data_IF_787939735283
#
_entry.id   IF_787939735283
#
_cell.length_a   1.000
_cell.length_b   1.000
_cell.length_c   1.000
_cell.angle_alpha   90.00
_cell.angle_beta   90.00
_cell.angle_gamma   90.00
#
_symmetry.space_group_name_H-M   'P 1'
#
loop_
_entity.id
_entity.type
_entity.pdbx_description
1 polymer ?
#
# COMPACT_ATOMS: atom_id res chain seq x y z
N UNK A 1 -15.02 -1.04 -4.82
CA UNK A 1 -14.20 0.07 -4.51
C UNK A 1 -12.82 0.23 -5.50
N UNK A 2 -12.41 1.62 -6.04
CA UNK A 2 -11.44 1.71 -6.42
C UNK A 2 -10.23 1.55 -5.48
N UNK A 3 -9.22 0.69 -6.11
CA UNK A 3 -7.82 0.62 -5.22
C UNK A 3 -6.82 1.84 -6.07
N UNK A 4 -6.14 2.76 -5.39
CA UNK A 4 -5.20 3.28 -6.05
C UNK A 4 -3.94 3.25 -5.23
N UNK A 5 -2.89 3.02 -6.27
CA UNK A 5 -1.47 2.45 -5.81
C UNK A 5 -0.29 2.99 -6.76
N UNK A 6 0.73 4.22 -5.74
CA UNK A 6 1.97 4.50 -6.96
C UNK A 6 2.63 3.45 -6.38
N UNK A 7 3.42 2.74 -7.18
CA UNK A 7 4.46 1.96 -6.90
C UNK A 7 6.13 2.49 -7.81
N UNK A 8 6.84 1.66 -7.74
CA UNK A 8 8.30 1.87 -7.55
C UNK A 8 8.84 2.63 -9.47
N UNK A 9 9.28 3.51 -9.46
CA UNK A 9 9.45 4.00 -10.27
C UNK A 9 9.96 3.52 -11.92
N UNK A 10 10.15 3.46 -12.75
CA UNK A 10 10.61 3.19 -13.98
C UNK A 10 11.46 4.07 -14.75
N UNK A 11 12.97 3.95 -14.61
CA UNK A 11 13.57 5.19 -15.01
C UNK A 11 13.04 6.55 -14.26
N UNK A 12 12.36 6.98 -13.06
CA UNK A 12 12.12 7.59 -12.53
C UNK A 12 10.88 8.28 -12.86
N UNK A 13 9.62 7.24 -13.81
CA UNK A 13 8.64 7.67 -13.68
C UNK A 13 7.46 7.01 -12.46
N UNK A 14 6.81 7.61 -11.88
CA UNK A 14 6.14 6.47 -11.31
C UNK A 14 4.88 5.78 -11.67
N UNK A 15 4.68 4.44 -11.45
CA UNK A 15 3.80 3.58 -11.54
C UNK A 15 2.54 3.51 -11.04
N UNK A 16 1.45 4.12 -11.67
CA UNK A 16 0.31 3.81 -10.84
C UNK A 16 -0.76 2.90 -11.58
N UNK A 17 -1.66 2.02 -10.75
CA UNK A 17 -2.25 1.18 -10.61
C UNK A 17 -3.12 1.35 -10.10
N UNK A 18 -4.56 1.03 -10.61
CA UNK A 18 -6.05 1.04 -10.38
C UNK A 18 -5.91 -0.51 -10.64
N UNK A 19 -7.05 -0.73 -9.51
CA UNK A 19 -7.47 -2.06 -9.11
C UNK A 19 -8.96 -1.96 -8.49
N UNK A 20 -10.12 -3.02 -9.14
CA UNK A 20 -10.95 -3.19 -7.98
C UNK A 20 -10.05 -4.07 -6.77
N UNK A 21 -10.63 -3.15 -5.83
CA UNK A 21 -10.34 -3.71 -4.25
C UNK A 21 -11.01 -5.06 -3.93
N UNK A 22 -12.14 -5.53 -4.57
CA UNK A 22 -12.91 -6.60 -4.23
C UNK A 22 -12.24 -7.85 -4.24
N UNK A 23 -11.57 -7.94 -5.79
CA UNK A 23 -11.24 -9.16 -6.35
C UNK A 23 -9.63 -8.78 -6.54
N UNK A 24 -9.33 -7.81 -7.03
CA UNK A 24 -7.71 -7.47 -7.27
C UNK A 24 -7.64 -7.30 -8.71
N UNK A 25 -8.40 -7.40 -9.32
CA UNK A 25 -7.99 -7.51 -10.78
C UNK A 25 -7.56 -5.50 -10.94
N UNK A 26 -6.56 -5.48 -11.90
CA UNK A 26 -5.94 -4.49 -12.25
C UNK A 26 -7.09 -3.61 -13.50
N UNK A 27 -7.39 -3.26 -13.71
CA UNK A 27 -8.79 -2.13 -14.16
C UNK A 27 -7.16 -0.94 -14.99
N UNK A 28 -7.11 -0.51 -14.89
CA UNK A 28 -5.49 0.30 -15.84
C UNK A 28 -4.79 0.30 -15.01
N UNK A 29 -3.38 0.59 -15.49
CA UNK A 29 -2.14 0.98 -14.83
C UNK A 29 -1.46 1.50 -16.22
N UNK A 30 -0.53 2.92 -15.27
CA UNK A 30 0.13 3.36 -16.60
C UNK A 30 1.27 4.57 -16.15
N UNK A 31 2.45 4.74 -16.38
CA UNK A 31 3.48 5.58 -15.79
C UNK A 31 2.96 7.50 -16.32
N UNK A 32 3.82 8.15 -15.14
CA UNK A 32 3.45 9.37 -15.17
C UNK A 32 4.68 10.25 -15.18
N UNK A 33 5.02 11.22 -15.68
CA UNK A 33 6.45 11.93 -15.28
C UNK A 33 6.79 12.51 -14.21
N UNK A 34 5.26 13.13 -13.62
CA UNK A 34 5.46 13.88 -12.56
C UNK A 34 4.36 13.52 -11.49
N UNK A 35 4.24 13.26 -9.89
CA UNK A 35 3.64 12.95 -9.27
C UNK A 35 2.74 14.08 -8.70
N UNK A 36 2.25 14.94 -9.47
CA UNK A 36 1.28 15.90 -9.26
C UNK A 36 0.00 16.08 -10.28
N UNK A 37 -0.98 16.74 -10.08
CA UNK A 37 -2.18 16.46 -10.33
C UNK A 37 -2.36 16.64 -11.88
N UNK A 38 -2.15 17.46 -12.62
CA UNK A 38 -2.19 17.47 -13.96
C UNK A 38 -1.60 16.56 -14.97
N UNK A 39 -0.39 15.73 -14.28
CA UNK A 39 0.35 14.34 -15.02
C UNK A 39 -1.26 13.47 -14.30
N UNK A 40 -1.58 13.06 -13.13
CA UNK A 40 -2.15 12.12 -12.47
C UNK A 40 -3.96 11.87 -12.84
N UNK A 41 -4.30 13.43 -12.91
CA UNK A 41 -6.14 13.50 -13.10
C UNK A 41 -6.54 12.68 -14.33
N UNK A 42 -5.24 12.72 -15.33
CA UNK A 42 -5.85 12.38 -16.71
C UNK A 42 -6.14 10.53 -16.51
N UNK A 43 -5.45 10.41 -15.79
CA UNK A 43 -4.75 8.39 -15.29
C UNK A 43 -6.30 7.95 -14.98
N UNK A 44 -6.79 9.13 -13.70
CA UNK A 44 -8.15 8.62 -12.90
C UNK A 44 -9.43 9.28 -13.86
N UNK A 45 -9.35 9.99 -14.76
CA UNK A 45 -10.28 10.22 -15.53
C UNK A 45 -10.60 9.56 -16.78
N UNK A 46 -9.52 8.32 -17.77
CA UNK A 46 -9.45 7.32 -18.08
C UNK A 46 -10.03 6.48 -17.80
N UNK A 47 -9.81 6.26 -16.16
CA UNK A 47 -10.68 5.08 -15.45
C UNK A 47 -11.98 4.94 -15.44
N UNK A 48 -12.37 6.25 -14.97
CA UNK A 48 -13.98 6.46 -14.74
C UNK A 48 -14.75 6.61 -16.05
N UNK A 49 -14.12 6.80 -17.25
CA UNK A 49 -14.92 6.93 -18.16
C UNK A 49 -14.81 5.45 -19.09
N UNK A 50 -14.02 4.97 -19.14
CA UNK A 50 -13.73 3.20 -18.76
C UNK A 50 -15.08 2.54 -17.91
N UNK A 51 -15.06 3.01 -16.79
CA UNK A 51 -15.83 2.05 -15.61
C UNK A 51 -17.09 2.81 -14.65
N UNK A 52 -17.24 3.88 -15.00
CA UNK A 52 -17.76 4.83 -14.15
C UNK A 52 -17.61 5.11 -12.91
N UNK A 53 -17.93 5.96 -11.94
CA UNK A 53 -17.89 6.28 -10.92
C UNK A 53 -18.02 5.16 -9.69
N UNK A 54 -16.44 4.72 -8.74
CA UNK A 54 -17.00 4.01 -7.96
C UNK A 54 -17.52 4.05 -7.00
N UNK A 55 -17.81 3.30 -6.10
CA UNK A 55 -19.18 3.54 -4.97
C UNK A 55 -17.80 4.26 -4.01
N UNK A 56 -16.40 3.87 -3.69
CA UNK A 56 -15.84 4.48 -2.79
C UNK A 56 -14.12 4.03 -3.65
N UNK A 57 -13.06 5.17 -3.17
CA UNK A 57 -11.34 4.97 -3.17
C UNK A 57 -10.58 4.82 -2.10
N UNK A 58 -9.87 3.80 -2.04
CA UNK A 58 -8.67 3.48 -0.99
C UNK A 58 -7.63 4.31 -1.87
N UNK A 59 -7.06 4.73 -1.34
CA UNK A 59 -5.06 5.24 -1.85
C UNK A 59 -4.24 5.34 -1.16
N UNK A 60 -3.16 5.57 -1.07
CA UNK A 60 -2.09 6.60 -0.36
C UNK A 60 -2.90 7.96 -0.12
N UNK A 61 -1.92 8.72 1.01
CA UNK A 61 -2.26 10.06 1.10
C UNK A 61 -1.56 10.66 -0.19
N UNK A 62 -0.93 10.71 -0.81
CA UNK A 62 -0.06 11.66 -1.70
C UNK A 62 -1.46 12.77 -2.60
N UNK A 63 -0.96 14.06 -2.47
CA UNK A 63 -1.60 15.01 -2.31
C UNK A 63 -2.62 15.09 -4.18
N UNK A 64 -1.22 14.62 -4.82
CA UNK A 64 -2.04 14.30 -6.51
C UNK A 64 -3.20 13.50 -6.71
N UNK A 65 -3.39 12.14 -6.11
CA UNK A 65 -4.43 11.66 -5.41
C UNK A 65 -5.56 12.04 -5.14
N UNK A 66 -5.42 12.45 -3.80
CA UNK A 66 -6.19 13.38 -3.43
C UNK A 66 -7.62 14.61 -4.28
N UNK A 67 -6.57 15.23 -4.37
CA UNK A 67 -6.91 16.42 -5.22
C UNK A 67 -7.56 16.02 -6.43
N UNK A 68 -6.87 15.45 -7.42
CA UNK A 68 -7.88 14.27 -8.14
C UNK A 68 -8.78 13.43 -8.14
N UNK A 69 -9.26 13.00 -6.93
CA UNK A 69 -10.51 12.04 -6.42
C UNK A 69 -11.60 13.42 -6.39
N UNK A 70 -10.85 14.26 -5.28
CA UNK A 70 -11.71 15.85 -5.37
C UNK A 70 -12.52 16.51 -6.66
N UNK A 71 -11.63 16.44 -7.33
CA UNK A 71 -11.90 17.01 -8.58
C UNK A 71 -12.49 16.34 -9.62
N UNK A 72 -12.09 15.04 -9.94
CA UNK A 72 -13.03 13.75 -10.71
C UNK A 72 -14.31 13.53 -10.24
N UNK A 73 -14.89 13.24 -8.90
CA UNK A 73 -15.62 12.56 -7.99
C UNK A 73 -15.69 13.23 -7.02
N UNK A 74 -16.08 14.16 -6.85
CA UNK A 74 -16.32 15.37 -5.40
C UNK A 74 -17.22 14.45 -4.15
N UNK A 75 -18.18 13.51 -4.91
CA UNK A 75 -19.24 13.28 -3.79
C UNK A 75 -18.83 11.41 -3.32
N UNK A 76 -17.97 11.27 -3.69
CA UNK A 76 -17.04 9.55 -3.61
C UNK A 76 -16.73 9.78 -2.53
N UNK A 77 -16.86 8.82 -1.49
CA UNK A 77 -16.08 8.62 -0.20
C UNK A 77 -14.41 8.35 -0.44
N UNK A 78 -13.56 8.57 -0.22
CA UNK A 78 -12.00 8.60 0.38
C UNK A 78 -11.73 8.25 1.75
N UNK A 79 -11.13 7.17 1.18
CA UNK A 79 -10.63 6.42 3.06
C UNK A 79 -8.81 6.59 2.30
N UNK A 80 -8.26 6.81 3.55
CA UNK A 80 -6.98 6.41 3.13
C UNK A 80 -6.12 5.29 3.70
N UNK A 81 -5.07 4.27 2.69
CA UNK A 81 -4.99 2.92 2.83
C UNK A 81 -4.62 2.77 3.98
N UNK A 82 -5.04 1.75 4.77
CA UNK A 82 -4.27 1.35 6.04
C UNK A 82 -3.47 0.75 6.34
N UNK A 83 -3.07 0.27 5.64
CA UNK A 83 -1.37 -0.42 5.23
C UNK A 83 -0.23 0.70 5.51
N UNK A 84 -0.62 1.27 4.27
CA UNK A 84 0.54 2.78 4.04
C UNK A 84 0.50 3.85 5.43
N UNK A 85 -0.87 3.85 6.15
CA UNK A 85 -1.01 4.45 7.70
C UNK A 85 -0.12 4.03 8.57
N UNK A 86 -0.38 2.66 8.51
CA UNK A 86 0.33 1.47 9.43
C UNK A 86 1.97 1.83 9.37
N UNK A 87 2.30 1.62 8.22
CA UNK A 87 3.16 1.45 7.85
C UNK A 87 4.38 2.71 8.22
N UNK A 88 3.77 3.74 7.62
CA UNK A 88 4.35 5.06 8.30
C UNK A 88 4.45 5.52 9.20
N UNK A 89 3.43 4.70 10.54
CA UNK A 89 2.85 4.95 11.86
C UNK A 89 3.87 4.30 12.54
N UNK A 90 4.57 2.76 12.06
CA UNK A 90 5.16 2.15 12.26
C UNK A 90 6.76 2.35 12.05
N UNK A 91 7.24 3.28 11.62
CA UNK A 91 8.30 4.23 10.85
C UNK A 91 9.15 5.00 12.72
N UNK A 92 8.10 5.30 13.11
CA UNK A 92 8.33 6.27 14.72
C UNK A 92 8.71 5.23 15.61
N UNK A 93 8.38 3.83 15.52
CA UNK A 93 9.06 2.91 16.31
C UNK A 93 10.04 1.76 15.87
N UNK A 94 11.33 2.52 14.96
CA UNK A 94 11.78 1.56 13.64
C UNK A 94 12.96 1.33 14.84
N UNK A 95 13.71 2.65 15.36
CA UNK A 95 14.85 2.12 16.71
C UNK A 95 14.67 1.37 17.57
N UNK A 96 13.43 1.46 18.46
CA UNK A 96 13.18 0.51 19.59
C UNK A 96 12.94 -0.57 18.86
N UNK A 97 12.30 -1.38 17.39
CA UNK A 97 12.07 -2.09 17.10
C UNK A 97 13.14 -2.57 17.08
N UNK A 98 14.63 -2.42 16.39
CA UNK A 98 15.66 -2.70 16.00
C UNK A 98 16.72 -3.16 17.20
N UNK A 99 16.40 -2.51 18.11
CA UNK A 99 17.04 -2.23 19.87
C UNK A 99 16.35 -3.76 20.23
N UNK A 100 15.19 -3.92 20.19
CA UNK A 100 14.66 -4.71 20.79
C UNK A 100 14.87 -6.66 19.95
N UNK A 101 15.06 -6.31 18.73
CA UNK A 101 15.19 -7.25 17.76
C UNK A 101 17.06 -7.61 17.89
N UNK A 102 17.62 -6.82 18.16
CA UNK A 102 19.29 -6.92 18.70
C UNK A 102 18.56 -7.49 20.19
N UNK A 103 18.30 -7.46 21.08
CA UNK A 103 18.00 -8.12 22.18
C UNK A 103 17.65 -9.38 22.26
N UNK A 104 16.85 -9.60 21.52
CA UNK A 104 16.51 -10.93 21.00
C UNK A 104 17.04 -12.15 20.69
N UNK A 105 17.61 -11.45 19.39
CA UNK A 105 18.87 -11.96 19.05
C UNK A 105 20.29 -12.44 19.71
N UNK A 106 20.76 -11.53 20.41
CA UNK A 106 21.43 -11.88 21.59
C UNK A 106 21.03 -12.69 22.93
N UNK A 107 19.61 -13.24 23.25
CA UNK A 107 19.41 -14.10 23.94
C UNK A 107 19.27 -15.38 23.32
N UNK A 108 19.46 -15.15 22.22
CA UNK A 108 19.25 -16.88 21.41
C UNK A 108 17.55 -17.35 21.09
N UNK A 109 17.10 -16.09 21.41
CA UNK A 109 15.30 -17.01 21.59
C UNK A 109 14.77 -17.77 20.54
N UNK A 110 15.29 -16.76 19.14
CA UNK A 110 14.77 -17.49 17.66
C UNK A 110 15.25 -19.00 17.58
N UNK A 111 16.57 -19.17 18.08
CA UNK A 111 17.12 -20.54 18.35
C UNK A 111 16.61 -21.33 19.22
N UNK A 112 16.15 -20.98 20.23
CA UNK A 112 15.57 -21.55 21.41
C UNK A 112 14.42 -22.32 20.71
N UNK A 113 13.08 -21.30 20.67
CA UNK A 113 12.51 -21.30 19.87
C UNK A 113 12.14 -22.68 18.96
N UNK A 114 12.88 -22.29 17.59
CA UNK A 114 13.36 -23.94 16.82
C UNK A 114 13.56 -24.77 17.54
N UNK A 115 14.52 -24.71 18.40
CA UNK A 115 14.70 -26.25 18.85
C UNK A 115 13.40 -26.29 19.41
N UNK A 116 12.65 -25.99 20.31
CA UNK A 116 11.62 -26.02 21.28
C UNK A 116 10.80 -26.75 20.05
N UNK A 117 10.22 -25.88 18.95
CA UNK A 117 8.84 -26.80 17.95
C UNK A 117 9.50 -27.72 17.51
N UNK A 118 11.22 -27.87 17.25
CA UNK A 118 11.46 -29.32 16.78
C UNK A 118 10.97 -30.74 17.56
N UNK A 119 11.72 -30.05 18.58
CA UNK A 119 11.51 -31.37 19.90
C UNK A 119 10.07 -31.76 20.20
N UNK A 120 8.97 -30.89 20.06
CA UNK A 120 7.68 -30.90 20.18
C UNK A 120 7.10 -31.60 18.81
N UNK A 121 7.42 -31.35 17.76
CA UNK A 121 7.39 -32.06 16.46
C UNK A 121 7.74 -33.59 16.20
N UNK A 122 9.14 -33.65 17.46
CA UNK A 122 9.37 -35.57 17.48
C UNK A 122 8.39 -36.30 18.72
N UNK A 123 7.77 -35.43 19.58
CA UNK A 123 7.16 -35.78 20.92
C UNK A 123 5.69 -36.47 20.11
N UNK A 124 5.00 -35.98 19.20
CA UNK A 124 3.56 -35.73 18.72
C UNK A 124 3.44 -36.84 17.31
N UNK A 125 4.95 -37.64 17.19
CA UNK A 125 4.91 -38.89 16.65
C UNK A 125 5.12 -40.18 16.98
#
# INVERSE_FOLDING_TARGET
>A
MLSIDGTYSYKGKTLYIFRSYENGVVLYANTTEKDDVPHFQPLLEKVVGMYGLPMAVISDMQSAIIESVKNVMPNIPHQYCQYHFIKNAGSFMEKEYKELGTAIKKKEVPAKAEKLETDLKKTTK
#
